data_IF_351372488867
#
_entry.id   IF_351372488867
#
_cell.length_a   1.000
_cell.length_b   1.000
_cell.length_c   1.000
_cell.angle_alpha   90.00
_cell.angle_beta   90.00
_cell.angle_gamma   90.00
#
_symmetry.space_group_name_H-M   'P 1'
#
loop_
_entity.id
_entity.type
_entity.pdbx_description
1 polymer ?
#
# COMPACT_ATOMS: atom_id res chain seq x y z
N UNK A 1 -9.90 -28.72 -1.74
CA UNK A 1 -9.13 -28.33 -1.46
C UNK A 1 -8.40 -26.92 -1.28
N UNK A 2 -8.80 -25.72 -0.18
CA UNK A 2 -8.50 -24.54 -0.49
C UNK A 2 -7.32 -24.96 0.48
N UNK A 3 -5.88 -24.93 0.04
CA UNK A 3 -4.70 -24.92 0.87
C UNK A 3 -4.72 -23.19 1.35
N UNK A 4 -5.29 -22.84 2.17
CA UNK A 4 -4.66 -21.43 2.97
C UNK A 4 -3.40 -21.63 3.15
N UNK A 5 -2.17 -21.32 2.30
CA UNK A 5 -1.32 -20.79 2.65
C UNK A 5 -0.93 -19.96 4.15
N UNK A 6 -0.78 -20.32 5.16
CA UNK A 6 -1.06 -19.06 5.86
C UNK A 6 0.89 -18.49 5.98
N UNK A 7 0.08 -17.07 5.81
CA UNK A 7 1.19 -16.53 5.72
C UNK A 7 2.05 -15.97 6.76
N UNK A 8 2.70 -16.39 7.43
CA UNK A 8 3.32 -16.38 8.50
C UNK A 8 3.81 -14.64 8.82
N UNK A 9 2.92 -14.41 10.35
CA UNK A 9 3.99 -12.97 10.67
C UNK A 9 4.74 -12.86 11.00
N UNK A 10 5.53 -12.04 11.40
CA UNK A 10 6.56 -12.11 12.03
C UNK A 10 6.84 -10.52 12.68
N UNK A 11 7.59 -10.68 14.08
CA UNK A 11 7.85 -9.55 14.48
C UNK A 11 9.40 -8.80 13.81
N UNK A 12 9.19 -7.28 13.96
CA UNK A 12 9.90 -6.75 13.10
C UNK A 12 11.95 -7.22 13.87
N UNK A 13 12.58 -7.36 12.91
CA UNK A 13 14.00 -7.72 13.56
C UNK A 13 14.62 -6.04 13.78
N UNK A 14 14.62 -5.03 12.83
CA UNK A 14 15.06 -3.85 13.12
C UNK A 14 13.82 -2.66 12.47
N UNK A 15 13.99 -1.81 12.99
CA UNK A 15 13.06 -1.14 13.01
C UNK A 15 14.12 1.01 12.87
N UNK A 16 14.04 1.38 11.94
CA UNK A 16 14.86 2.65 11.83
C UNK A 16 14.22 3.51 10.99
N UNK A 17 13.51 4.58 11.80
CA UNK A 17 12.63 5.67 10.86
C UNK A 17 11.52 5.09 10.03
N UNK A 18 11.31 4.80 8.75
CA UNK A 18 10.54 4.51 8.17
C UNK A 18 10.85 3.08 7.27
N UNK A 19 11.69 2.53 7.93
CA UNK A 19 12.34 1.49 7.01
C UNK A 19 12.22 0.03 8.74
N UNK A 20 11.73 -0.76 7.27
CA UNK A 20 11.34 -2.02 8.50
C UNK A 20 12.28 -3.09 7.92
N UNK A 21 13.03 -3.91 9.00
CA UNK A 21 13.81 -5.18 8.60
C UNK A 21 12.61 -6.32 9.36
N UNK A 22 12.40 -7.67 8.72
CA UNK A 22 11.43 -8.48 9.33
C UNK A 22 11.97 -10.22 8.54
N UNK A 23 12.62 -11.02 9.60
CA UNK A 23 12.00 -12.36 8.61
C UNK A 23 10.78 -12.93 8.00
N UNK A 24 10.62 -12.57 6.98
CA UNK A 24 8.74 -12.81 6.08
C UNK A 24 9.34 -14.07 5.68
N UNK A 25 8.19 -14.69 5.36
CA UNK A 25 8.74 -15.71 4.35
C UNK A 25 8.25 -15.57 2.79
N UNK A 26 7.09 -15.99 2.51
CA UNK A 26 7.25 -15.80 0.78
C UNK A 26 6.07 -14.64 0.73
N UNK A 27 7.32 -13.81 0.56
CA UNK A 27 6.22 -12.24 0.15
C UNK A 27 7.52 -11.82 -1.31
N UNK A 28 6.54 -11.04 -2.24
CA UNK A 28 7.17 -10.72 -3.57
C UNK A 28 7.66 -9.24 -2.83
N UNK A 29 8.25 -8.43 -3.82
CA UNK A 29 8.27 -6.97 -4.07
C UNK A 29 7.12 -6.17 -4.43
N UNK A 30 6.55 -5.10 -3.72
CA UNK A 30 5.83 -4.51 -3.98
C UNK A 30 4.36 -5.04 -2.87
N UNK A 31 4.90 -5.98 -2.28
CA UNK A 31 3.52 -6.55 -1.33
C UNK A 31 3.14 -5.50 -0.02
N UNK A 32 1.89 -5.55 0.20
CA UNK A 32 2.09 -4.56 1.36
C UNK A 32 1.53 -5.69 2.34
N UNK A 33 2.21 -5.44 3.59
CA UNK A 33 1.58 -5.83 4.64
C UNK A 33 1.40 -4.65 5.44
N UNK A 34 0.32 -5.77 6.40
CA UNK A 34 0.01 -4.98 7.49
C UNK A 34 0.94 -4.76 8.80
N UNK A 35 0.93 -3.51 9.41
CA UNK A 35 1.60 -3.76 11.01
C UNK A 35 0.82 -3.75 11.89
N UNK A 36 0.55 -4.40 12.60
CA UNK A 36 0.14 -4.39 14.36
C UNK A 36 1.05 -4.05 14.76
N UNK A 37 0.06 -3.26 16.16
CA UNK A 37 0.83 -2.87 17.38
C UNK A 37 1.24 -4.11 18.10
N UNK A 38 0.42 -5.24 18.18
CA UNK A 38 0.65 -6.27 19.34
C UNK A 38 0.00 -7.22 18.55
N UNK A 39 0.42 -9.11 18.66
CA UNK A 39 -0.30 -9.61 18.06
C UNK A 39 -1.54 -9.85 18.09
N UNK A 40 -2.29 -10.02 19.48
CA UNK A 40 -3.38 -9.74 20.27
C UNK A 40 -4.13 -8.74 19.61
N UNK A 41 -4.09 -7.66 19.11
CA UNK A 41 -4.62 -6.68 18.71
C UNK A 41 -5.10 -6.55 17.32
N UNK A 42 -6.32 -6.72 16.68
CA UNK A 42 -6.50 -6.67 15.03
C UNK A 42 -6.45 -5.47 14.69
N UNK A 43 -6.07 -4.59 15.29
CA UNK A 43 -5.83 -2.94 14.77
C UNK A 43 -4.43 -3.01 14.09
N UNK A 44 -4.93 -2.34 12.47
CA UNK A 44 -3.70 -2.02 11.78
C UNK A 44 -3.52 -0.63 12.40
N UNK A 45 -2.12 -0.76 12.94
CA UNK A 45 -1.27 0.78 13.11
C UNK A 45 -0.74 1.26 11.86
N UNK A 46 -0.07 0.91 11.08
CA UNK A 46 0.37 1.13 9.87
C UNK A 46 0.74 0.07 8.30
N UNK A 47 0.77 0.56 7.55
CA UNK A 47 1.13 -0.39 6.56
C UNK A 47 2.42 -0.28 6.24
N UNK A 48 3.10 -1.26 5.32
CA UNK A 48 4.25 -1.07 4.77
C UNK A 48 4.62 -1.82 3.74
N UNK A 49 5.39 -1.33 2.68
CA UNK A 49 5.62 -2.57 1.20
C UNK A 49 6.89 -2.72 1.47
N UNK A 50 6.91 -4.19 0.63
CA UNK A 50 8.02 -4.67 0.70
C UNK A 50 8.99 -4.18 -0.51
N UNK A 51 10.20 -3.94 -0.24
CA UNK A 51 11.08 -3.29 -1.28
C UNK A 51 12.07 -3.61 -1.71
N UNK A 52 12.46 -4.80 -0.96
CA UNK A 52 13.94 -5.73 -1.13
C UNK A 52 13.77 -6.45 -0.36
N UNK A 53 14.81 -7.52 -0.43
CA UNK A 53 15.65 -8.74 0.39
C UNK A 53 16.96 -8.50 0.34
N UNK A 54 17.34 -8.93 1.83
CA UNK A 54 18.67 -9.27 2.55
C UNK A 54 18.38 -10.60 2.65
N UNK A 55 19.94 -11.67 2.97
CA UNK A 55 20.01 -12.50 3.61
C UNK A 55 19.34 -13.23 5.05
N UNK A 56 18.30 -14.06 4.55
CA UNK A 56 17.82 -14.09 5.74
C UNK A 56 16.68 -12.91 6.23
N UNK A 57 16.37 -11.72 5.55
CA UNK A 57 15.09 -10.81 5.63
C UNK A 57 14.80 -10.20 5.19
N UNK A 58 13.24 -9.62 5.06
CA UNK A 58 12.93 -8.80 4.18
C UNK A 58 12.62 -7.25 4.30
N UNK A 59 13.17 -6.16 3.55
CA UNK A 59 12.98 -5.39 3.56
C UNK A 59 11.75 -4.41 3.25
N UNK A 60 11.30 -3.41 4.52
CA UNK A 60 9.50 -2.92 4.47
C UNK A 60 10.29 -1.44 4.40
N UNK A 61 9.35 -0.54 3.48
CA UNK A 61 8.92 0.40 3.70
C UNK A 61 7.56 1.02 4.25
N UNK A 62 7.52 1.93 5.16
CA UNK A 62 6.56 1.96 6.04
C UNK A 62 5.55 3.28 4.91
N UNK A 63 4.48 2.51 5.14
CA UNK A 63 3.43 3.60 4.33
C UNK A 63 2.44 4.29 5.50
N UNK A 64 3.62 5.53 6.03
CA UNK A 64 2.48 6.33 7.16
C UNK A 64 3.51 6.95 8.66
N UNK A 65 2.81 6.80 9.23
CA UNK A 65 3.76 7.15 10.75
C UNK A 65 4.07 6.16 11.22
N UNK A 66 5.18 6.01 11.67
CA UNK A 66 5.93 4.69 12.97
C UNK A 66 5.90 4.92 14.03
N UNK A 67 5.23 6.03 14.65
CA UNK A 67 4.39 6.33 16.14
C UNK A 67 3.56 4.86 17.07
N UNK A 68 4.41 4.43 17.60
CA UNK A 68 3.58 3.42 18.52
C UNK A 68 4.25 2.08 18.22
N UNK A 69 5.24 1.86 16.88
CA UNK A 69 5.01 0.66 16.74
C UNK A 69 7.14 0.56 17.55
N UNK A 70 6.79 -1.00 18.37
CA UNK A 70 7.95 -1.22 19.02
C UNK A 70 7.81 -2.99 18.14
N UNK A 71 8.96 -3.65 19.22
CA UNK A 71 9.52 -4.78 19.12
C UNK A 71 8.60 -5.80 18.91
N UNK A 72 7.18 -5.51 19.74
CA UNK A 72 6.44 -6.16 20.06
C UNK A 72 5.15 -6.09 18.53
N UNK A 73 5.73 -5.15 18.34
CA UNK A 73 4.58 -5.04 16.11
C UNK A 73 4.99 -6.16 15.89
N UNK A 74 3.33 -6.50 15.04
CA UNK A 74 3.43 -7.87 14.03
C UNK A 74 3.43 -7.24 12.98
N UNK A 75 4.40 -8.25 11.67
CA UNK A 75 3.93 -7.39 9.86
C UNK A 75 3.55 -9.20 9.19
N UNK A 76 2.53 -8.64 9.30
CA UNK A 76 1.48 -9.73 8.53
C UNK A 76 1.64 -9.27 7.13
N UNK A 77 1.89 -10.17 6.55
CA UNK A 77 1.77 -9.88 4.77
C UNK A 77 0.34 -10.19 4.23
N UNK A 78 -0.27 -9.31 2.50
CA UNK A 78 -1.33 -9.17 2.83
C UNK A 78 -1.84 -10.35 1.44
N UNK A 79 -0.58 -10.73 0.81
CA UNK A 79 -0.60 -11.17 -0.64
C UNK A 79 -1.23 -10.44 -1.48
N UNK A 80 -1.17 -9.64 -1.36
CA UNK A 80 -1.87 -8.35 -2.24
C UNK A 80 -0.87 -6.94 -2.65
N UNK A 81 -0.77 -6.05 -3.92
CA UNK A 81 -0.10 -4.60 -4.03
C UNK A 81 -0.51 -3.67 -3.38
N UNK A 82 -0.07 -2.98 -3.52
CA UNK A 82 -1.03 -1.22 -3.26
C UNK A 82 -2.12 -1.05 -4.00
N UNK A 83 -3.27 -0.97 -3.98
CA UNK A 83 -4.19 -0.64 -4.59
C UNK A 83 -5.22 0.69 -4.19
N UNK A 84 -5.84 1.17 -5.00
CA UNK A 84 -6.64 2.34 -4.97
C UNK A 84 -8.01 1.92 -4.94
N UNK A 85 -9.01 2.49 -4.42
CA UNK A 85 -10.27 2.32 -4.69
C UNK A 85 -11.08 3.40 -5.28
N UNK A 86 -11.19 3.35 -6.67
CA UNK A 86 -11.38 4.45 -7.02
C UNK A 86 -13.07 4.96 -7.51
N UNK A 87 -13.72 6.05 -6.92
CA UNK A 87 -14.92 6.18 -7.56
C UNK A 87 -15.24 7.81 -7.35
N UNK A 88 -16.16 7.73 -8.27
CA UNK A 88 -16.62 9.21 -8.59
C UNK A 88 -16.80 10.16 -6.87
N UNK A 89 -16.58 9.79 -6.38
CA UNK A 89 -16.30 10.29 -4.40
C UNK A 89 -14.75 10.68 -4.81
N UNK A 90 -14.09 10.40 -5.31
CA UNK A 90 -12.59 11.03 -5.71
C UNK A 90 -12.70 12.41 -6.38
N UNK A 91 -13.87 12.71 -7.22
CA UNK A 91 -13.71 14.04 -7.83
C UNK A 91 -13.50 15.06 -7.08
N UNK A 92 -12.76 15.64 -7.29
CA UNK A 92 -12.64 17.27 -6.26
C UNK A 92 -12.39 17.26 -5.18
N UNK A 93 -11.77 16.14 -4.52
CA UNK A 93 -10.73 15.77 -3.62
C UNK A 93 -9.12 15.70 -4.14
N UNK A 94 -8.67 16.16 -2.57
CA UNK A 94 -6.98 15.30 -2.78
C UNK A 94 -7.09 13.92 -2.16
N UNK A 95 -6.28 12.95 -3.03
CA UNK A 95 -6.13 11.61 -1.52
C UNK A 95 -4.41 11.56 -1.71
N UNK A 96 -4.20 10.92 -1.14
CA UNK A 96 -2.98 10.09 -0.42
C UNK A 96 -2.69 9.30 -1.58
N UNK A 97 -1.61 8.71 -1.31
CA UNK A 97 -1.21 7.45 -2.09
C UNK A 97 -2.08 6.13 -1.80
N UNK A 98 -2.75 6.19 -0.37
CA UNK A 98 -3.29 4.78 -0.04
C UNK A 98 -4.67 5.12 -0.49
N UNK A 99 -5.26 6.68 -1.05
CA UNK A 99 -6.76 6.31 -1.23
C UNK A 99 -7.32 7.11 -0.02
N UNK A 100 -7.05 7.47 1.07
CA UNK A 100 -7.48 8.33 1.85
C UNK A 100 -7.86 9.93 1.44
N UNK A 101 -8.80 10.28 1.88
CA UNK A 101 -8.85 11.73 1.34
C UNK A 101 -8.32 12.93 2.27
N UNK A 102 -7.28 13.41 2.16
CA UNK A 102 -6.96 14.74 2.52
C UNK A 102 -7.56 15.71 2.80
N UNK A 103 -7.99 16.33 1.12
CA UNK A 103 -8.99 17.75 1.50
C UNK A 103 -9.64 17.03 0.09
N UNK A 104 -10.95 18.01 0.66
CA UNK A 104 -12.44 17.89 -0.40
C UNK A 104 -12.39 19.59 -0.79
N UNK A 105 -12.46 19.81 -2.17
CA UNK A 105 -12.88 20.47 -2.93
C UNK A 105 -13.86 20.62 -3.24
N UNK A 106 -14.83 19.59 -3.77
CA UNK A 106 -16.12 20.23 -4.16
C UNK A 106 -16.74 18.53 -3.50
N UNK A 107 -18.27 18.69 -2.94
CA UNK A 107 -19.14 17.60 -2.83
C UNK A 107 -19.29 16.55 -3.58
N UNK A 108 -19.44 15.26 -3.09
CA UNK A 108 -19.61 13.92 -3.88
C UNK A 108 -20.50 13.07 -3.84
N UNK A 109 -21.12 12.90 -5.19
CA UNK A 109 -21.98 11.87 -5.78
C UNK A 109 -21.52 10.60 -5.89
N UNK A 110 -20.97 10.07 -5.18
CA UNK A 110 -20.51 9.08 -5.72
C UNK A 110 -21.41 7.72 -5.91
N UNK A 111 -21.62 6.69 -6.32
CA UNK A 111 -22.19 5.00 -6.79
C UNK A 111 -21.10 4.65 -6.83
N UNK A 112 -20.14 4.21 -8.35
CA UNK A 112 -19.46 3.34 -8.13
C UNK A 112 -18.21 3.32 -7.37
N UNK A 113 -17.94 2.26 -7.12
CA UNK A 113 -16.02 2.05 -6.71
C UNK A 113 -15.47 0.53 -7.39
N UNK A 114 -13.95 1.25 -7.60
CA UNK A 114 -13.63 -0.08 -8.74
C UNK A 114 -11.93 0.44 -8.33
N UNK A 115 -11.32 -1.16 -7.94
CA UNK A 115 -9.94 -0.69 -7.17
C UNK A 115 -9.53 -1.30 -8.38
N UNK A 116 -7.99 -0.54 -8.55
CA UNK A 116 -7.06 -0.22 -9.54
C UNK A 116 -5.72 -0.51 -8.38
N UNK A 117 -4.37 -1.63 -9.13
CA UNK A 117 -2.85 -1.59 -8.62
C UNK A 117 -2.60 0.37 -9.00
N UNK A 118 -1.86 0.57 -7.89
CA UNK A 118 -1.35 1.95 -7.69
C UNK A 118 -0.31 2.34 -8.93
N UNK A 119 0.15 1.30 -9.62
CA UNK A 119 1.02 0.82 -10.48
C UNK A 119 0.72 0.42 -11.84
N UNK A 120 -0.95 1.08 -11.75
CA UNK A 120 -1.40 0.16 -13.34
C UNK A 120 -0.91 1.25 -14.17
N UNK A 121 -0.93 0.77 -15.50
CA UNK A 121 -0.64 1.19 -16.59
C UNK A 121 -1.68 2.31 -17.37
N UNK A 122 -0.96 3.58 -17.43
CA UNK A 122 -1.93 4.72 -18.02
C UNK A 122 -3.09 4.24 -19.19
N UNK A 123 -4.34 4.70 -19.23
CA UNK A 123 -5.29 4.64 -20.34
C UNK A 123 -4.64 4.94 -21.63
N UNK A 124 -4.41 3.99 -22.66
CA UNK A 124 -3.63 4.17 -23.88
C UNK A 124 -4.15 5.39 -24.18
N UNK A 125 -5.79 5.54 -24.14
CA UNK A 125 -6.57 7.13 -24.90
C UNK A 125 -5.95 8.83 -24.30
N UNK A 126 -5.29 8.38 -23.18
CA UNK A 126 -4.37 9.48 -22.14
C UNK A 126 -3.54 9.75 -23.07
N UNK A 127 -2.61 9.06 -23.94
CA UNK A 127 -1.31 8.90 -24.35
C UNK A 127 -1.84 9.68 -26.07
N UNK A 128 -2.81 9.14 -26.81
CA UNK A 128 -3.52 9.76 -27.85
C UNK A 128 -3.58 11.37 -27.52
N UNK A 129 -4.30 11.71 -26.83
CA UNK A 129 -4.66 13.18 -26.16
C UNK A 129 -3.36 14.22 -26.35
N UNK A 130 -2.27 13.64 -25.70
CA UNK A 130 -1.04 14.35 -25.72
C UNK A 130 -0.17 14.54 -27.32
N UNK A 131 0.02 13.54 -27.70
CA UNK A 131 0.84 13.53 -29.06
C UNK A 131 0.31 14.90 -30.17
N UNK A 132 -1.01 15.14 -30.47
CA UNK A 132 -1.28 15.96 -31.02
C UNK A 132 -1.40 17.15 -30.82
N UNK A 133 -1.06 17.85 -29.30
CA UNK A 133 -0.89 18.61 -29.18
C UNK A 133 0.42 19.68 -28.82
N UNK A 134 1.06 18.27 -28.45
CA UNK A 134 2.76 18.93 -29.10
C UNK A 134 3.00 18.48 -30.22
N UNK A 135 2.31 17.97 -31.38
CA UNK A 135 2.64 18.39 -32.87
C UNK A 135 2.27 19.45 -33.43
N UNK A 136 1.42 20.36 -32.77
CA UNK A 136 0.82 21.89 -33.11
C UNK A 136 1.21 22.98 -32.75
N UNK A 137 2.35 22.61 -32.12
CA UNK A 137 3.24 23.64 -31.16
C UNK A 137 4.47 23.79 -32.17
#
# INVERSE_FOLDING_TARGET
MIIRLERHAAHPLRLNGPLIEAALGDVVIGEVCEVRRHWRLPDIAARAQVIGFKPGSVLLSLLGDAKGLSRESMIVPTGATLRLTCSDALLGSVVDPQGNIVERLAPSTAVARQDYPVDADPPVSYTHLTLPTILLV
#
